data_IF_164366354743
#
_entry.id   IF_164366354743
#
_cell.length_a   1.000
_cell.length_b   1.000
_cell.length_c   1.000
_cell.angle_alpha   90.00
_cell.angle_beta   90.00
_cell.angle_gamma   90.00
#
_symmetry.space_group_name_H-M   'P 1'
#
loop_
_entity.id
_entity.type
_entity.pdbx_description
1 polymer ?
#
# COMPACT_ATOMS: atom_id res chain seq x y z
N UNK A 1 29.85 28.73 -4.91
CA UNK A 1 29.21 27.99 -3.34
C UNK A 1 27.91 27.03 -4.15
N UNK A 2 28.00 26.68 -5.28
CA UNK A 2 26.60 25.92 -5.60
C UNK A 2 25.81 25.31 -4.76
N UNK A 3 24.91 25.28 -3.91
CA UNK A 3 23.89 24.74 -3.46
C UNK A 3 23.31 23.87 -4.35
N UNK A 4 23.25 22.58 -4.55
CA UNK A 4 22.09 21.70 -5.66
C UNK A 4 21.27 21.72 -4.96
N UNK A 5 20.26 22.98 -6.22
CA UNK A 5 18.69 23.47 -5.36
C UNK A 5 18.12 22.22 -6.18
N UNK A 6 18.32 20.55 -6.05
CA UNK A 6 17.65 20.14 -6.83
C UNK A 6 16.68 19.03 -5.92
N UNK A 7 15.22 19.48 -5.87
CA UNK A 7 14.69 18.20 -4.51
C UNK A 7 15.45 16.62 -4.63
N UNK A 8 15.49 15.83 -3.29
CA UNK A 8 15.53 14.68 -3.13
C UNK A 8 15.12 13.85 -4.36
N UNK A 9 15.59 12.89 -4.79
CA UNK A 9 15.11 11.65 -5.87
C UNK A 9 14.49 10.90 -4.86
N UNK A 10 13.26 10.10 -4.91
CA UNK A 10 13.16 9.04 -3.90
C UNK A 10 12.66 7.62 -5.18
N UNK A 11 12.49 6.52 -4.78
CA UNK A 11 12.45 4.98 -5.12
C UNK A 11 11.12 5.09 -5.00
N UNK A 12 11.03 4.85 -6.75
CA UNK A 12 9.11 4.33 -7.18
C UNK A 12 8.79 3.29 -7.47
N UNK A 13 9.54 2.50 -8.17
CA UNK A 13 9.57 1.56 -8.28
C UNK A 13 10.82 0.63 -8.83
N UNK A 14 11.18 -0.96 -9.10
CA UNK A 14 11.93 -1.66 -9.28
C UNK A 14 11.89 -2.69 -10.61
N UNK A 15 12.78 -2.41 -11.85
CA UNK A 15 12.13 -3.64 -12.70
C UNK A 15 13.75 -4.64 -12.06
N UNK A 16 13.38 -5.64 -11.39
CA UNK A 16 14.10 -6.62 -11.46
C UNK A 16 14.65 -7.27 -12.41
N UNK A 17 13.53 -7.48 -13.55
CA UNK A 17 14.01 -8.06 -15.00
C UNK A 17 15.36 -7.79 -15.92
N UNK A 18 15.24 -6.16 -15.68
CA UNK A 18 15.93 -5.12 -16.25
C UNK A 18 17.27 -4.92 -15.54
N UNK A 19 17.45 -5.34 -14.13
CA UNK A 19 18.19 -4.51 -13.37
C UNK A 19 17.92 -2.97 -13.29
N UNK A 20 16.76 -2.37 -13.32
CA UNK A 20 16.43 -0.95 -13.36
C UNK A 20 16.17 -0.54 -12.21
N UNK A 21 16.62 0.60 -11.54
CA UNK A 21 15.46 1.61 -10.43
C UNK A 21 15.28 2.67 -11.04
N UNK A 22 13.69 2.39 -10.48
CA UNK A 22 13.22 3.97 -10.93
C UNK A 22 13.26 4.95 -9.90
N UNK A 23 13.26 5.97 -10.22
CA UNK A 23 13.43 7.41 -9.41
C UNK A 23 12.87 8.66 -9.73
N UNK A 24 12.06 9.05 -8.60
CA UNK A 24 10.99 9.69 -8.94
C UNK A 24 11.08 11.29 -7.99
N UNK A 25 9.66 12.23 -8.35
CA UNK A 25 9.75 13.21 -6.55
C UNK A 25 8.87 12.82 -5.99
N UNK A 26 8.87 13.16 -4.82
CA UNK A 26 8.19 12.71 -3.19
C UNK A 26 6.59 12.12 -3.94
N UNK A 27 6.19 12.95 -4.67
CA UNK A 27 4.49 13.16 -5.06
C UNK A 27 4.64 11.82 -5.99
N UNK A 28 5.71 11.20 -6.52
CA UNK A 28 5.41 9.74 -7.57
C UNK A 28 5.19 8.66 -6.75
N UNK A 29 5.53 9.07 -5.00
CA UNK A 29 5.44 7.69 -4.39
C UNK A 29 4.29 7.09 -3.51
N UNK A 30 3.20 7.91 -3.99
CA UNK A 30 1.91 8.00 -3.49
C UNK A 30 1.12 7.40 -4.42
N UNK A 31 0.11 6.28 -3.72
CA UNK A 31 -0.59 5.62 -4.77
C UNK A 31 -1.38 6.04 -4.07
N UNK A 32 -2.95 5.29 -4.59
CA UNK A 32 -4.38 5.69 -4.76
C UNK A 32 -4.77 4.68 -4.59
N UNK A 33 -4.08 3.44 -4.74
CA UNK A 33 -4.71 2.13 -3.59
C UNK A 33 -3.74 0.98 -3.84
N UNK A 34 -3.83 -0.34 -4.00
CA UNK A 34 -3.33 -1.66 -3.99
C UNK A 34 -4.23 -2.65 -4.43
N UNK A 35 -3.30 -3.76 -4.74
CA UNK A 35 -4.04 -5.23 -4.96
C UNK A 35 -2.85 -5.88 -4.37
N UNK A 36 -3.58 -6.92 -3.26
CA UNK A 36 -3.04 -7.95 -2.51
C UNK A 36 -3.19 -9.40 -3.09
N UNK A 37 -2.35 -10.19 -3.26
CA UNK A 37 -2.48 -11.72 -3.50
C UNK A 37 -2.36 -12.32 -2.13
N UNK A 38 -2.51 -13.39 -2.07
CA UNK A 38 -2.33 -15.02 -1.02
C UNK A 38 -3.24 -14.00 0.17
N UNK A 39 -4.32 -13.41 -0.32
CA UNK A 39 -5.17 -12.71 0.69
C UNK A 39 -5.62 -13.66 2.11
N UNK A 40 -5.87 -13.06 2.52
CA UNK A 40 -7.20 -13.85 4.21
C UNK A 40 -7.84 -12.75 4.52
N UNK A 41 -9.27 -12.84 4.25
CA UNK A 41 -10.12 -11.96 5.41
C UNK A 41 -10.98 -12.92 6.18
N UNK A 42 -10.92 -12.83 7.67
CA UNK A 42 -11.42 -13.83 8.44
C UNK A 42 -13.10 -13.66 8.77
N UNK A 43 -13.38 -12.00 8.80
CA UNK A 43 -14.92 -11.44 8.59
C UNK A 43 -14.52 -9.96 8.40
N UNK A 44 -15.52 -9.69 7.15
CA UNK A 44 -16.43 -8.44 7.59
C UNK A 44 -17.44 -8.22 8.09
N UNK A 45 -17.92 -8.14 9.12
CA UNK A 45 -19.25 -7.91 9.71
C UNK A 45 -19.67 -6.61 9.35
N UNK A 46 -20.67 -6.61 8.88
CA UNK A 46 -21.38 -4.89 8.12
C UNK A 46 -20.98 -3.49 8.63
N UNK A 47 -20.12 -2.87 7.80
CA UNK A 47 -19.87 -1.34 8.09
C UNK A 47 -18.94 -0.77 9.12
N UNK A 48 -18.32 -1.84 9.99
CA UNK A 48 -17.19 -0.85 10.64
C UNK A 48 -16.06 -0.63 9.79
N UNK A 49 -15.39 0.65 10.23
CA UNK A 49 -14.10 1.43 9.83
C UNK A 49 -13.11 0.34 9.70
N UNK A 50 -12.78 0.00 8.25
CA UNK A 50 -11.55 -1.10 8.44
C UNK A 50 -10.36 0.20 7.62
N UNK A 51 -9.02 0.13 8.87
CA UNK A 51 -7.57 0.24 8.78
C UNK A 51 -6.90 -0.63 8.13
N UNK A 52 -6.28 -0.26 7.38
CA UNK A 52 -4.97 -0.79 6.80
C UNK A 52 -3.24 -0.40 7.44
N UNK A 53 -2.68 -1.24 7.62
CA UNK A 53 -1.69 -0.95 7.62
C UNK A 53 -0.17 -2.09 7.06
N UNK A 54 0.22 -1.19 5.89
CA UNK A 54 1.28 -1.84 4.75
C UNK A 54 2.87 -1.57 5.73
N UNK A 55 2.79 -1.15 6.81
CA UNK A 55 4.10 -0.84 7.14
C UNK A 55 3.71 -0.75 9.07
N UNK A 56 4.91 -1.39 9.76
CA UNK A 56 4.86 -1.97 11.04
C UNK A 56 4.87 -0.11 11.22
N UNK A 57 5.84 0.47 11.21
CA UNK A 57 5.70 2.25 12.09
C UNK A 57 4.98 2.89 11.10
N UNK A 58 4.12 2.37 10.39
CA UNK A 58 2.92 3.82 10.04
C UNK A 58 1.98 3.30 10.83
N UNK A 59 1.05 4.64 11.03
CA UNK A 59 -0.05 4.68 11.84
C UNK A 59 -1.09 4.25 10.39
N UNK A 60 -2.53 3.43 10.82
CA UNK A 60 -3.17 2.59 10.19
C UNK A 60 -4.17 3.96 9.74
N UNK A 61 -4.38 3.35 8.07
CA UNK A 61 -5.06 4.24 7.00
C UNK A 61 -6.10 3.65 7.00
N UNK A 62 -7.31 4.44 6.49
CA UNK A 62 -8.87 4.46 6.17
C UNK A 62 -8.87 3.79 5.00
N UNK A 63 -9.22 2.71 4.60
CA UNK A 63 -9.70 1.78 3.20
C UNK A 63 -10.59 2.68 2.88
N UNK A 64 -11.19 2.65 1.57
CA UNK A 64 -12.50 3.56 0.91
C UNK A 64 -13.24 2.61 0.43
N UNK A 65 -12.38 1.47 -0.54
CA UNK A 65 -13.39 0.69 -1.02
C UNK A 65 -12.57 -0.83 -1.04
N UNK A 66 -13.34 -2.09 -0.71
CA UNK A 66 -12.22 -3.19 -0.99
C UNK A 66 -12.91 -3.95 -2.01
N UNK A 67 -12.75 -4.76 -3.15
CA UNK A 67 -12.75 -6.12 -3.52
C UNK A 67 -12.70 -6.99 -3.80
N UNK A 68 -13.36 -8.01 -3.27
CA UNK A 68 -12.29 -9.48 -2.89
C UNK A 68 -12.95 -10.25 -3.88
N UNK A 69 -11.73 -10.69 -4.59
CA UNK A 69 -12.34 -11.90 -5.30
C UNK A 69 -11.40 -13.16 -5.45
N UNK A 70 -11.93 -14.24 -4.04
CA UNK A 70 -11.41 -15.55 -3.95
C UNK A 70 -10.09 -14.65 -2.97
N UNK A 71 -8.72 -15.08 -3.53
CA UNK A 71 -7.17 -14.75 -2.59
C UNK A 71 -6.70 -13.61 -2.84
N UNK A 72 -7.28 -13.01 -4.33
CA UNK A 72 -6.90 -11.38 -4.70
C UNK A 72 -8.20 -10.46 -4.28
N UNK A 73 -7.08 -9.53 -3.55
CA UNK A 73 -8.53 -8.52 -2.85
C UNK A 73 -7.58 -6.58 -3.32
N UNK A 74 -8.42 -6.32 -4.22
CA UNK A 74 -7.98 -4.60 -4.51
C UNK A 74 -8.78 -3.74 -3.99
N UNK A 75 -7.78 -3.03 -3.08
CA UNK A 75 -8.00 -1.87 -2.51
C UNK A 75 -8.04 -0.21 -2.98
N UNK A 76 -8.90 0.46 -2.77
CA UNK A 76 -8.72 1.89 -2.65
C UNK A 76 -8.95 2.56 -1.37
N UNK A 77 -7.78 3.29 -1.63
CA UNK A 77 -7.68 4.08 0.25
C UNK A 77 -8.70 5.20 -0.01
N UNK A 78 -8.65 5.69 1.44
CA UNK A 78 -9.46 6.97 1.56
C UNK A 78 -8.60 8.25 0.97
N UNK A 79 -7.58 8.28 1.59
CA UNK A 79 -6.54 9.16 0.84
C UNK A 79 -5.00 8.58 -0.10
N UNK A 80 -4.26 8.95 -0.76
CA UNK A 80 -3.30 8.70 -1.25
C UNK A 80 -2.41 8.06 -0.19
N UNK A 81 -1.59 7.18 -0.21
CA UNK A 81 -0.35 6.22 0.49
C UNK A 81 0.94 6.10 -0.06
N UNK A 82 1.94 6.66 0.52
CA UNK A 82 3.65 7.17 -0.03
C UNK A 82 4.01 5.64 0.48
N UNK A 83 4.48 5.41 -0.85
CA UNK A 83 5.64 4.02 -0.87
C UNK A 83 4.48 3.08 -0.72
N UNK A 84 3.93 2.51 -1.04
CA UNK A 84 3.26 1.31 -1.19
C UNK A 84 3.70 -0.02 -2.12
N UNK A 85 4.19 -0.66 -1.22
CA UNK A 85 5.74 -1.47 -1.82
C UNK A 85 5.34 -2.66 -2.30
N UNK A 86 5.25 -3.29 -3.52
CA UNK A 86 5.47 -4.71 -3.80
C UNK A 86 6.26 -5.64 -3.07
N UNK A 87 5.41 -6.95 -2.62
CA UNK A 87 6.25 -8.24 -1.88
C UNK A 87 5.87 -7.70 0.18
N UNK A 88 5.68 -6.24 0.13
CA UNK A 88 5.11 -6.42 1.64
C UNK A 88 3.74 -6.20 2.24
N UNK A 89 3.66 -6.56 3.58
CA UNK A 89 2.65 -7.31 3.88
C UNK A 89 1.16 -6.33 4.27
N UNK A 90 0.40 -6.27 3.79
CA UNK A 90 -0.88 -4.98 4.07
C UNK A 90 -1.79 -6.26 5.54
N UNK A 91 -2.21 -5.36 6.10
CA UNK A 91 -2.65 -5.77 7.72
C UNK A 91 -4.18 -4.84 7.51
N UNK A 92 -4.92 -5.83 7.86
CA UNK A 92 -6.52 -4.89 7.85
C UNK A 92 -6.79 -5.22 9.75
N UNK A 93 -7.23 -4.04 9.81
CA UNK A 93 -7.63 -3.62 11.22
C UNK A 93 -9.09 -3.32 11.83
N UNK A 94 -10.02 -3.63 12.90
CA UNK A 94 -11.26 -3.17 13.12
C UNK A 94 -10.89 -2.39 14.55
N UNK A 95 -10.63 -1.64 14.68
CA UNK A 95 -10.10 -1.03 15.81
C UNK A 95 -8.75 -2.23 16.12
N UNK A 96 -8.44 -2.55 17.35
CA UNK A 96 -7.10 -3.42 17.32
C UNK A 96 -7.11 -4.90 17.09
N UNK A 97 -8.45 -5.01 16.30
CA UNK A 97 -8.85 -6.69 16.04
C UNK A 97 -8.14 -6.68 14.67
N UNK A 98 -6.87 -7.68 14.39
CA UNK A 98 -6.91 -8.18 13.15
C UNK A 98 -7.81 -8.88 12.42
N UNK A 99 -8.24 -8.14 11.41
CA UNK A 99 -9.45 -8.50 10.38
C UNK A 99 -8.49 -9.77 8.85
N UNK A 100 -7.35 -9.78 8.88
CA UNK A 100 -6.97 -10.31 7.55
C UNK A 100 -5.50 -9.71 6.96
N UNK A 101 -5.22 -10.05 6.04
CA UNK A 101 -4.31 -9.48 5.49
C UNK A 101 -3.92 -10.35 4.00
N UNK A 102 -2.84 -9.58 3.40
CA UNK A 102 -2.30 -10.21 2.23
C UNK A 102 -0.51 -9.74 1.43
N UNK A 103 0.25 -10.25 0.76
CA UNK A 103 1.08 -9.69 0.17
C UNK A 103 0.55 -8.41 -0.82
N UNK A 104 1.42 -7.85 -1.15
CA UNK A 104 0.98 -6.71 -1.67
C UNK A 104 1.45 -7.22 -3.04
N UNK A 105 0.72 -7.22 -4.07
CA UNK A 105 0.99 -7.67 -5.45
C UNK A 105 1.99 -6.27 -6.31
N UNK A 106 0.62 -5.22 -6.32
CA UNK A 106 1.62 -3.86 -7.08
C UNK A 106 0.93 -2.96 -6.69
N UNK A 107 0.81 -1.67 -6.67
CA UNK A 107 0.27 -0.47 -6.21
C UNK A 107 -0.70 0.16 -7.85
N UNK A 108 -1.86 0.91 -7.32
CA UNK A 108 -2.63 1.48 -7.56
C UNK A 108 -2.34 3.03 -8.11
#
# INVERSE_FOLDING_TARGET
>A
NDKNDKPPLYVIDKDIKNNILIVGTDEETFASGMVLNNSRILEFENSRIITCQIRYRQTPFKIKFIENRESRIKILFSEPIRAVTPGQHAVFYNGDRVMGGGIIENQI
#
